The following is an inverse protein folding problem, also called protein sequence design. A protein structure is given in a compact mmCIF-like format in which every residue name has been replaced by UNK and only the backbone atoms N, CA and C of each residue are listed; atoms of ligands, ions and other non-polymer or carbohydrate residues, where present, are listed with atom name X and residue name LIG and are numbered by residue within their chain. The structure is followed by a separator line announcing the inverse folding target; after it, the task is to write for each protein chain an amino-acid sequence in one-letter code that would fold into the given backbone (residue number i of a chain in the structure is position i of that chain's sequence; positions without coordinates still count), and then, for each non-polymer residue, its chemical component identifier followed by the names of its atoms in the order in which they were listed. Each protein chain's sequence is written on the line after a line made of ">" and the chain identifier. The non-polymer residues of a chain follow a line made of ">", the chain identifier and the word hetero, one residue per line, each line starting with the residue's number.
data_IF_161944542802
#
_entry.id   IF_161944542802
#
_cell.length_a   1.000
_cell.length_b   1.000
_cell.length_c   1.000
_cell.angle_alpha   90.00
_cell.angle_beta   90.00
_cell.angle_gamma   90.00
#
_symmetry.space_group_name_H-M   'P 1'
#
loop_
_entity.id
_entity.type
_entity.pdbx_description
1 polymer ?
#
# COMPACT_ATOMS: atom_id res chain seq x y z
N UNK A 1 -3.85 -20.39 10.70
CA UNK A 1 -3.44 -20.87 9.20
C UNK A 1 -2.40 -21.58 8.96
N UNK A 2 -1.22 -21.25 9.30
CA UNK A 2 0.17 -22.22 9.13
C UNK A 2 0.17 -23.35 9.74
N UNK A 3 -0.84 -23.75 10.76
CA UNK A 3 -0.73 -24.88 11.96
C UNK A 3 -1.63 -26.05 10.90
N UNK A 4 -2.64 -25.50 10.39
CA UNK A 4 -3.57 -26.04 9.36
C UNK A 4 -2.91 -26.80 8.38
N UNK A 5 -1.94 -25.99 7.73
CA UNK A 5 -1.19 -26.28 6.21
C UNK A 5 -0.33 -27.58 6.97
N UNK A 6 0.39 -27.34 7.53
CA UNK A 6 1.51 -28.47 8.30
C UNK A 6 0.73 -30.05 8.15
N UNK A 7 -0.39 -29.98 9.60
CA UNK A 7 -1.09 -31.07 9.36
C UNK A 7 -1.58 -31.42 7.94
N UNK A 8 -1.87 -30.88 6.61
CA UNK A 8 -2.13 -31.53 5.62
C UNK A 8 -1.21 -31.43 4.93
N UNK A 9 -0.21 -30.71 5.41
CA UNK A 9 0.99 -31.38 4.08
C UNK A 9 1.34 -32.88 3.78
N UNK A 10 1.16 -33.69 4.48
CA UNK A 10 0.74 -35.16 4.38
C UNK A 10 -0.03 -36.01 3.50
N UNK A 11 -0.76 -34.92 3.09
CA UNK A 11 -2.03 -35.72 2.29
C UNK A 11 -2.34 -35.59 0.95
N UNK A 12 -3.10 -36.07 0.11
CA UNK A 12 -2.91 -35.90 -1.16
C UNK A 12 -4.60 -35.18 -1.35
N UNK A 13 -4.55 -33.74 -1.48
CA UNK A 13 -5.77 -33.46 -1.21
C UNK A 13 -6.04 -32.81 -3.21
N UNK A 14 -7.17 -33.80 -3.46
CA UNK A 14 -7.60 -33.88 -4.48
C UNK A 14 -9.17 -33.02 -4.73
N UNK A 15 -9.22 -32.18 -3.64
CA UNK A 15 -10.84 -31.25 -3.50
C UNK A 15 -10.64 -30.37 -2.31
N UNK A 16 -10.82 -29.28 -2.67
CA UNK A 16 -10.94 -28.03 -1.71
C UNK A 16 -12.50 -27.82 -1.50
N UNK A 17 -13.14 -27.86 -0.49
CA UNK A 17 -14.54 -27.27 0.20
C UNK A 17 -14.60 -25.87 0.50
N UNK A 18 -14.19 -24.92 0.60
CA UNK A 18 -14.50 -23.72 1.33
C UNK A 18 -16.05 -23.71 1.60
N UNK A 19 -15.90 -23.01 2.95
CA UNK A 19 -17.31 -22.76 3.90
C UNK A 19 -17.64 -21.53 2.85
N UNK A 20 -17.07 -20.86 2.20
CA UNK A 20 -17.83 -19.86 1.32
C UNK A 20 -16.80 -20.07 -0.15
N UNK A 21 -17.22 -19.93 -1.05
CA UNK A 21 -16.92 -20.00 -2.33
C UNK A 21 -17.02 -20.81 -2.68
N UNK A 22 -16.31 -21.16 -4.53
CA UNK A 22 -16.81 -22.52 -5.06
C UNK A 22 -15.87 -23.68 -4.67
N UNK A 23 -16.20 -25.26 -4.95
CA UNK A 23 -15.66 -25.90 -4.70
C UNK A 23 -14.43 -25.85 -5.57
N UNK A 24 -12.90 -26.28 -5.46
CA UNK A 24 -11.64 -26.49 -6.23
C UNK A 24 -11.51 -27.81 -6.54
N UNK A 25 -11.76 -27.98 -7.85
CA UNK A 25 -10.95 -29.54 -8.04
C UNK A 25 -9.57 -29.29 -9.27
N UNK A 26 -9.46 -27.82 -9.25
CA UNK A 26 -8.00 -27.85 -9.87
C UNK A 26 -7.93 -26.33 -8.90
N UNK A 27 -6.21 -26.34 -9.70
CA UNK A 27 -5.29 -25.04 -9.26
C UNK A 27 -4.95 -25.39 -7.34
N UNK A 28 -5.07 -26.76 -7.05
CA UNK A 28 -5.20 -27.09 -5.69
C UNK A 28 -3.92 -26.26 -5.45
N UNK A 29 -2.94 -26.79 -5.35
CA UNK A 29 -1.41 -26.19 -5.23
C UNK A 29 -1.12 -24.74 -5.07
N UNK A 30 -1.68 -24.06 -6.30
CA UNK A 30 -1.56 -22.47 -6.12
C UNK A 30 -2.47 -22.50 -5.16
N UNK A 31 -3.64 -22.52 -5.15
CA UNK A 31 -4.16 -22.31 -4.13
C UNK A 31 -3.77 -22.34 -2.67
N UNK A 32 -3.00 -23.32 -2.17
CA UNK A 32 -2.28 -23.96 -0.90
C UNK A 32 -0.93 -23.02 -0.53
N UNK A 33 0.08 -22.40 -1.36
CA UNK A 33 0.90 -21.75 -2.17
C UNK A 33 0.34 -20.16 -1.12
N UNK A 34 -0.83 -19.59 -2.55
CA UNK A 34 -1.33 -18.63 -1.67
C UNK A 34 -2.10 -18.26 -0.42
N UNK A 35 -2.53 -19.35 0.01
CA UNK A 35 -2.72 -19.69 1.70
C UNK A 35 -1.55 -19.69 2.63
N UNK A 36 -0.61 -20.34 2.32
CA UNK A 36 0.83 -20.29 2.72
C UNK A 36 1.35 -18.58 2.88
N UNK A 37 1.38 -17.88 2.15
CA UNK A 37 1.86 -16.93 1.72
C UNK A 37 1.38 -15.86 2.41
N UNK A 38 -0.10 -15.93 2.28
CA UNK A 38 -1.09 -14.64 3.05
C UNK A 38 -0.82 -14.92 4.61
N UNK A 39 -0.96 -15.93 4.95
CA UNK A 39 -1.06 -16.64 6.04
C UNK A 39 0.20 -16.06 7.13
N UNK A 40 1.09 -15.90 6.50
CA UNK A 40 2.80 -15.35 6.70
C UNK A 40 2.36 -13.57 6.37
N UNK A 41 1.50 -13.23 5.80
CA UNK A 41 1.28 -11.89 5.50
C UNK A 41 2.67 -11.29 4.75
N UNK A 42 2.90 -12.39 3.69
CA UNK A 42 3.97 -11.72 2.79
C UNK A 42 3.03 -11.11 1.74
N UNK A 43 3.08 -10.52 0.92
CA UNK A 43 2.97 -10.15 -0.50
C UNK A 43 3.02 -11.27 -1.28
N UNK A 44 1.98 -10.81 -2.35
CA UNK A 44 2.25 -11.88 -3.98
C UNK A 44 3.35 -10.98 -4.82
N UNK A 45 3.53 -9.64 -4.73
CA UNK A 45 4.31 -9.37 -5.43
C UNK A 45 5.46 -8.21 -4.86
N UNK A 46 6.24 -8.98 -4.34
CA UNK A 46 7.45 -7.99 -3.18
C UNK A 46 7.72 -7.18 -3.52
N UNK A 47 8.49 -6.98 -5.01
CA UNK A 47 8.80 -6.09 -5.44
C UNK A 47 7.71 -4.80 -6.27
N UNK A 48 6.55 -5.26 -6.05
CA UNK A 48 5.73 -4.29 -6.62
C UNK A 48 5.31 -2.96 -5.38
N UNK A 49 5.00 -1.62 -6.05
CA UNK A 49 4.61 -0.75 -5.50
C UNK A 49 3.20 -0.57 -5.85
N UNK A 50 2.47 -0.29 -4.61
CA UNK A 50 0.99 0.57 -4.58
C UNK A 50 1.21 1.97 -4.19
N UNK A 51 1.14 2.97 -5.06
CA UNK A 51 0.57 4.22 -4.67
C UNK A 51 -0.87 4.69 -4.70
N UNK A 52 -1.24 4.48 -3.42
CA UNK A 52 -2.61 4.97 -2.63
C UNK A 52 -2.25 6.79 -2.79
N UNK A 53 -3.70 7.42 -3.35
CA UNK A 53 -3.57 8.83 -3.35
C UNK A 53 -4.61 9.66 -3.33
N UNK A 54 -4.99 10.33 -2.13
CA UNK A 54 -6.39 10.88 -2.12
C UNK A 54 -5.90 12.87 -2.26
N UNK A 55 -6.30 13.02 -3.49
CA UNK A 55 -6.18 14.55 -4.04
C UNK A 55 -7.52 15.33 -4.14
N UNK A 56 -7.63 16.89 -3.50
CA UNK A 56 -9.05 17.13 -3.38
C UNK A 56 -8.52 18.50 -4.76
N UNK A 57 -7.63 18.73 -5.20
CA UNK A 57 -7.33 19.43 -6.27
C UNK A 57 -6.76 19.00 -7.21
N UNK A 58 -6.17 17.90 -7.00
CA UNK A 58 -5.42 17.51 -8.29
C UNK A 58 -3.55 17.44 -8.53
N UNK A 59 -3.42 18.37 -7.04
CA UNK A 59 -1.89 18.32 -7.22
C UNK A 59 -1.38 17.21 -6.66
N UNK A 60 -2.28 16.74 -5.40
CA UNK A 60 -1.33 15.68 -4.72
C UNK A 60 -1.48 14.72 -6.18
N UNK A 61 -2.30 13.89 -6.81
CA UNK A 61 -3.05 13.11 -7.57
C UNK A 61 -1.80 13.37 -8.85
N UNK A 62 -1.43 14.50 -9.49
CA UNK A 62 -0.37 15.21 -10.25
C UNK A 62 0.87 14.13 -9.43
N UNK A 63 1.32 14.92 -8.13
CA UNK A 63 2.52 14.28 -7.64
C UNK A 63 2.75 12.48 -7.54
N UNK A 64 1.63 11.70 -7.26
CA UNK A 64 1.35 10.63 -6.97
C UNK A 64 2.19 9.92 -8.82
N UNK A 65 1.27 10.89 -9.92
CA UNK A 65 1.27 10.26 -11.24
C UNK A 65 3.03 10.69 -11.26
N UNK A 66 3.60 11.68 -11.01
CA UNK A 66 4.99 11.90 -11.53
C UNK A 66 5.85 10.87 -10.35
N UNK A 67 5.85 10.49 -9.30
CA UNK A 67 6.43 9.52 -9.02
C UNK A 67 6.36 7.89 -9.43
N UNK A 68 5.21 7.74 -10.08
CA UNK A 68 4.77 6.46 -10.75
C UNK A 68 6.15 6.28 -11.44
N UNK A 69 5.89 7.98 -12.58
CA UNK A 69 6.85 7.78 -13.56
C UNK A 69 7.88 7.56 -13.82
N UNK A 70 8.50 8.06 -12.75
CA UNK A 70 10.11 8.03 -12.28
C UNK A 70 10.60 6.76 -12.00
N UNK A 71 9.46 6.02 -11.11
CA UNK A 71 9.84 4.54 -10.38
C UNK A 71 10.12 3.37 -12.08
N UNK A 72 8.53 3.78 -12.94
CA UNK A 72 8.66 2.60 -14.19
C UNK A 72 9.84 3.00 -14.82
N UNK A 73 10.38 4.48 -14.88
CA UNK A 73 11.84 4.32 -15.84
C UNK A 73 13.06 3.77 -15.07
N UNK A 74 12.34 3.66 -13.56
CA UNK A 74 13.69 2.32 -13.51
C UNK A 74 13.17 1.23 -13.50
N UNK A 75 12.30 0.51 -13.99
CA UNK A 75 11.78 -1.15 -14.26
C UNK A 75 10.61 -1.39 -13.25
N UNK A 76 10.66 -0.58 -12.26
CA UNK A 76 9.64 -0.69 -10.62
C UNK A 76 8.48 -1.13 -11.45
N UNK A 77 7.13 -2.07 -10.98
CA UNK A 77 6.36 -2.36 -11.46
C UNK A 77 5.34 -1.25 -10.21
N UNK A 78 4.67 -0.58 -10.99
CA UNK A 78 3.39 0.66 -9.92
C UNK A 78 2.27 0.41 -9.93
N UNK A 79 1.24 0.30 -9.25
CA UNK A 79 0.08 0.38 -9.26
C UNK A 79 -0.33 1.55 -8.83
N UNK A 80 -1.22 2.20 -9.35
CA UNK A 80 -1.66 3.38 -8.41
C UNK A 80 -2.95 3.51 -8.60
N UNK A 81 -4.02 3.73 -7.20
CA UNK A 81 -4.55 4.08 -6.81
C UNK A 81 -5.44 5.29 -6.31
N UNK A 82 -6.45 6.01 -6.91
CA UNK A 82 -7.14 6.89 -6.74
C UNK A 82 -8.14 7.04 -5.44
N UNK A 83 -8.53 7.11 -3.90
CA UNK A 83 -9.23 6.80 -3.07
C UNK A 83 -10.39 7.27 -3.08
N UNK A 84 -10.26 8.66 -3.95
CA UNK A 84 -12.03 9.36 -4.02
C UNK A 84 -12.84 8.42 -4.93
N UNK A 85 -12.45 7.98 -5.77
CA UNK A 85 -13.24 7.19 -6.80
C UNK A 85 -13.43 5.64 -7.05
N UNK A 86 -11.52 4.89 -6.21
CA UNK A 86 -11.91 3.88 -6.36
C UNK A 86 -12.67 3.00 -5.00
N UNK A 87 -13.41 2.04 -5.59
CA UNK A 87 -13.98 1.18 -4.34
C UNK A 87 -12.82 0.58 -3.52
N UNK A 88 -13.01 0.93 -2.12
CA UNK A 88 -12.09 0.63 -0.59
C UNK A 88 -11.56 -1.10 -0.75
N UNK A 89 -12.44 -1.79 -1.25
CA UNK A 89 -12.26 -2.88 -1.32
C UNK A 89 -10.95 -3.33 -1.99
N UNK A 90 -10.82 -2.52 -3.29
CA UNK A 90 -9.63 -2.75 -4.14
C UNK A 90 -8.92 -2.43 -3.99
N UNK A 91 -8.70 -1.16 -3.35
CA UNK A 91 -7.51 -0.51 -2.99
C UNK A 91 -6.91 -1.47 -1.19
N UNK A 92 -7.11 -1.35 -0.56
CA UNK A 92 -7.20 -3.01 0.23
C UNK A 92 -6.71 -3.90 -0.02
N UNK A 93 -7.33 -4.77 -1.03
CA UNK A 93 -6.61 -5.72 -1.40
C UNK A 93 -5.38 -5.62 -2.39
N UNK A 94 -5.44 -4.51 -3.25
CA UNK A 94 -4.32 -3.73 -3.73
C UNK A 94 -3.09 -3.51 -2.85
N UNK A 95 -3.37 -3.34 -2.09
CA UNK A 95 -2.32 -2.68 -0.85
C UNK A 95 -1.52 -4.66 -0.43
N UNK A 96 -2.34 -5.14 -0.19
CA UNK A 96 -2.07 -6.45 0.70
C UNK A 96 -1.27 -7.26 -0.47
N UNK A 97 -1.60 -6.93 -1.82
CA UNK A 97 -0.82 -7.85 -2.78
C UNK A 97 0.46 -7.28 -3.35
N UNK A 98 0.77 -5.77 -3.18
CA UNK A 98 1.71 -5.16 -3.02
C UNK A 98 3.11 -4.93 -1.82
N UNK A 99 4.62 -5.27 -1.90
CA UNK A 99 5.29 -5.32 -1.23
C UNK A 99 5.78 -4.12 -0.66
N UNK A 100 5.39 -2.94 -1.62
CA UNK A 100 5.67 -1.49 -0.83
C UNK A 100 4.33 -0.77 -1.50
N UNK A 101 4.14 0.48 -0.09
CA UNK A 101 3.12 1.14 -0.37
C UNK A 101 3.67 2.83 -0.27
N UNK A 102 3.01 3.88 -1.07
CA UNK A 102 3.33 4.86 -1.17
C UNK A 102 2.03 5.40 -0.27
N UNK A 103 1.82 6.38 0.55
CA UNK A 103 0.54 6.93 1.19
C UNK A 103 0.70 8.62 0.25
N UNK A 104 -0.17 8.79 -0.52
CA UNK A 104 -0.32 10.09 -1.06
C UNK A 104 -1.50 11.48 -0.54
N UNK A 105 -1.52 11.91 0.30
CA UNK A 105 -2.79 12.58 0.90
C UNK A 105 -2.34 14.06 1.21
N UNK A 106 -3.46 14.58 0.81
CA UNK A 106 -3.83 16.17 1.34
C UNK A 106 -4.54 16.48 2.59
N UNK A 107 -3.67 17.17 3.36
CA UNK A 107 -4.22 17.86 4.44
C UNK A 107 -5.75 17.98 4.37
N UNK A 108 -6.63 17.96 5.15
CA UNK A 108 -8.38 18.58 5.03
C UNK A 108 -8.86 18.89 6.20
N UNK A 109 -9.54 19.55 6.94
CA UNK A 109 -10.12 21.06 7.76
C UNK A 109 -8.43 20.30 9.13
N UNK A 110 -7.33 20.55 9.29
CA UNK A 110 -6.18 19.91 10.21
C UNK A 110 -6.33 18.64 9.81
N UNK A 111 -7.18 18.10 9.49
CA UNK A 111 -6.71 16.21 9.52
C UNK A 111 -6.24 15.87 8.31
N UNK A 112 -6.36 14.22 8.64
CA UNK A 112 -6.21 13.58 7.18
C UNK A 112 -7.63 13.81 6.32
N UNK A 113 -7.05 13.81 4.81
CA UNK A 113 -8.30 13.69 3.73
C UNK A 113 -9.14 12.68 4.00
N UNK A 114 -10.09 12.58 4.38
CA UNK A 114 -11.48 11.36 4.74
C UNK A 114 -11.10 10.32 4.00
N UNK A 115 -10.91 10.09 2.53
CA UNK A 115 -10.50 8.84 1.74
C UNK A 115 -9.63 8.15 2.23
N UNK A 116 -8.73 8.73 2.50
CA UNK A 116 -7.07 8.37 3.54
C UNK A 116 -7.39 7.90 4.37
N UNK A 117 -8.29 8.33 5.41
CA UNK A 117 -8.63 7.97 6.66
C UNK A 117 -8.81 6.73 6.79
N UNK A 118 -10.02 6.77 5.96
CA UNK A 118 -10.99 5.55 5.79
C UNK A 118 -10.19 4.10 5.53
N UNK A 119 -9.42 4.50 4.00
CA UNK A 119 -8.24 3.64 3.91
C UNK A 119 -7.24 3.12 4.76
N UNK A 120 -6.64 3.89 5.67
CA UNK A 120 -5.78 3.63 6.89
C UNK A 120 -6.61 2.31 8.01
N UNK A 121 -7.97 3.15 8.41
CA UNK A 121 -8.57 2.37 9.39
C UNK A 121 -9.22 1.03 8.85
N UNK A 122 -9.41 0.69 7.71
CA UNK A 122 -9.54 -0.49 6.78
C UNK A 122 -8.39 -1.20 7.20
N UNK A 123 -6.62 -0.59 6.52
CA UNK A 123 -5.41 -1.67 6.57
C UNK A 123 -5.68 -2.14 8.41
N UNK A 124 -5.77 -1.20 9.00
CA UNK A 124 -5.52 -1.55 10.68
C UNK A 124 -6.36 -2.37 10.69
N UNK A 125 -7.78 -2.60 10.59
CA UNK A 125 -9.13 -3.30 10.82
C UNK A 125 -8.43 -4.76 10.59
N UNK A 126 -7.89 -5.28 8.99
CA UNK A 126 -7.84 -5.50 8.83
C UNK A 126 -6.31 -6.62 9.44
N UNK A 127 -5.55 -5.81 10.13
CA UNK A 127 -4.25 -6.28 10.85
C UNK A 127 -3.12 -6.34 9.77
N UNK A 128 -3.15 -5.38 8.27
CA UNK A 128 -2.40 -5.13 7.64
C UNK A 128 -0.67 -5.16 8.14
N UNK A 129 0.47 -5.36 7.84
CA UNK A 129 1.57 -5.54 8.63
C UNK A 129 2.51 -5.68 7.85
N UNK A 130 3.69 -6.05 8.01
CA UNK A 130 5.11 -6.11 7.12
C UNK A 130 5.09 -6.02 6.00
N UNK A 131 5.11 -4.57 6.04
CA UNK A 131 5.52 -4.10 4.73
C UNK A 131 6.24 -2.01 5.14
N UNK A 132 6.74 -1.78 3.83
CA UNK A 132 7.79 -0.87 3.67
C UNK A 132 6.54 0.25 3.18
N UNK A 133 6.75 1.45 3.95
CA UNK A 133 5.76 2.86 3.41
C UNK A 133 6.51 3.64 3.14
N UNK A 134 6.45 4.85 1.90
CA UNK A 134 6.65 6.21 2.01
C UNK A 134 5.41 7.05 2.19
N UNK A 135 5.58 8.58 2.26
CA UNK A 135 4.69 9.20 2.58
C UNK A 135 5.08 10.39 1.31
N UNK A 136 3.72 10.86 1.11
CA UNK A 136 3.56 12.24 0.49
C UNK A 136 2.71 12.78 1.20
N UNK A 137 2.86 14.08 1.60
CA UNK A 137 2.07 14.96 2.14
C UNK A 137 1.24 16.06 1.21
N UNK A 138 0.71 16.82 1.10
CA UNK A 138 -0.13 17.87 0.58
C UNK A 138 -0.68 18.71 1.73
N UNK A 139 0.06 20.50 1.95
CA UNK A 139 -1.25 20.98 2.38
C UNK A 139 -0.09 22.90 2.34
N UNK A 140 -1.16 23.68 1.81
CA UNK A 140 -0.46 25.02 1.45
C UNK A 140 0.14 25.98 3.12
N UNK A 141 -0.43 25.67 4.05
CA UNK A 141 0.14 26.50 5.18
C UNK A 141 0.67 25.79 6.04
N UNK A 142 0.19 24.71 6.37
CA UNK A 142 0.51 23.81 7.73
C UNK A 142 0.09 21.90 7.14
N UNK A 143 1.25 21.30 6.57
CA UNK A 143 1.00 20.35 5.68
C UNK A 143 1.12 19.42 7.02
N UNK A 144 -0.02 18.64 7.46
CA UNK A 144 0.30 17.64 8.55
C UNK A 144 -0.15 16.15 8.56
N UNK A 145 -0.63 15.92 7.36
CA UNK A 145 -1.23 14.31 6.73
C UNK A 145 0.43 13.72 6.36
N UNK A 146 1.49 13.50 6.77
CA UNK A 146 2.42 12.81 6.21
C UNK A 146 2.51 12.45 7.80
N UNK A 147 2.64 13.51 9.21
CA UNK A 147 2.50 12.79 10.48
C UNK A 147 1.40 12.45 11.05
N UNK A 148 0.09 12.49 10.40
CA UNK A 148 -1.33 11.82 10.70
C UNK A 148 -0.78 10.02 10.19
N UNK A 149 -0.76 9.94 8.99
CA UNK A 149 -0.47 8.88 8.24
C UNK A 149 0.38 8.30 8.87
N UNK A 150 1.67 8.81 9.77
CA UNK A 150 2.94 8.03 10.40
C UNK A 150 2.07 7.55 11.41
N UNK A 151 1.73 8.27 12.37
CA UNK A 151 0.76 7.85 13.56
C UNK A 151 0.03 6.66 13.51
N UNK A 152 -0.97 6.51 12.44
CA UNK A 152 -1.92 5.53 12.28
C UNK A 152 -0.97 4.05 11.69
N UNK A 153 -0.10 4.36 11.13
CA UNK A 153 0.83 3.19 10.33
C UNK A 153 1.63 3.03 11.30
N UNK A 154 2.47 3.91 12.46
CA UNK A 154 2.83 3.32 14.17
C UNK A 154 1.88 2.33 14.73
N UNK A 155 1.08 2.07 15.01
CA UNK A 155 -0.20 1.58 15.22
C UNK A 155 -0.09 0.44 15.04
N UNK A 156 0.23 0.06 13.48
CA UNK A 156 0.27 -1.07 12.92
C UNK A 156 1.74 -2.11 13.26
N UNK A 157 1.51 -3.18 13.05
CA UNK A 157 2.28 -3.93 13.48
C UNK A 157 3.65 -4.36 11.97
N UNK A 158 5.07 -4.44 12.63
CA UNK A 158 5.68 -4.55 11.22
C UNK A 158 5.98 -3.90 10.27
N UNK A 159 5.28 -2.31 10.28
CA UNK A 159 5.73 -1.28 9.31
C UNK A 159 6.88 -0.34 9.53
N UNK A 160 7.78 -0.37 8.16
CA UNK A 160 9.09 0.28 8.25
C UNK A 160 8.22 1.49 7.12
N UNK A 161 8.80 2.84 7.51
CA UNK A 161 8.84 4.17 7.09
C UNK A 161 9.87 4.41 6.29
N UNK A 162 9.72 4.83 5.04
CA UNK A 162 11.17 5.48 4.80
C UNK A 162 11.25 6.81 5.21
N UNK A 163 12.87 6.87 5.21
CA UNK A 163 13.09 8.24 6.08
C UNK A 163 12.79 9.34 5.09
N UNK A 164 12.94 9.54 3.67
CA UNK A 164 12.10 10.63 3.02
C UNK A 164 10.56 10.65 3.19
N UNK A 165 10.28 12.01 3.56
CA UNK A 165 8.80 12.77 3.16
C UNK A 165 8.72 13.43 2.35
N UNK A 166 7.74 13.16 1.30
CA UNK A 166 7.65 14.40 0.18
C UNK A 166 6.67 15.54 0.20
N UNK A 167 6.84 16.62 0.74
CA UNK A 167 6.26 17.64 1.60
C UNK A 167 5.79 18.78 0.55
N UNK A 168 4.61 18.93 -0.54
CA UNK A 168 3.98 19.64 -1.10
C UNK A 168 3.40 20.74 -0.54
N UNK A 169 3.69 21.73 -1.40
CA UNK A 169 2.52 23.56 -0.60
C UNK A 169 1.96 23.61 -2.07
N UNK A 170 1.25 22.80 -2.12
CA UNK A 170 -0.12 23.12 -3.20
C UNK A 170 0.51 22.10 -4.36
N UNK A 171 1.61 22.91 -5.36
CA UNK A 171 2.25 22.10 -6.14
C UNK A 171 3.66 21.49 -6.37
N UNK A 172 4.02 20.71 -6.93
CA UNK A 172 5.55 20.59 -6.94
C UNK A 172 5.89 21.77 -7.47
N UNK A 173 7.28 21.33 -6.95
CA UNK A 173 8.58 22.56 -6.61
C UNK A 173 9.44 21.93 -6.91
N UNK A 174 10.71 22.45 -6.89
CA UNK A 174 12.04 22.17 -7.27
C UNK A 174 12.62 21.52 -6.05
N UNK A 175 11.98 22.08 -5.23
CA UNK A 175 12.32 21.30 -3.17
C UNK A 175 11.70 19.76 -3.25
N UNK A 176 10.71 19.58 -3.89
CA UNK A 176 9.39 18.53 -3.31
C UNK A 176 9.75 17.47 -4.54
N UNK A 177 10.42 18.00 -5.55
CA UNK A 177 10.87 17.51 -6.58
C UNK A 177 12.27 16.43 -6.75
N UNK A 178 12.96 17.10 -5.50
CA UNK A 178 14.39 16.68 -4.86
C UNK A 178 14.03 15.58 -3.74
N UNK A 179 13.22 16.32 -3.02
CA UNK A 179 12.38 15.04 -1.92
C UNK A 179 11.53 13.83 -2.73
N UNK A 180 11.21 13.92 -3.90
CA UNK A 180 10.83 12.83 -4.64
C UNK A 180 11.92 11.48 -5.01
N UNK A 181 13.05 12.36 -5.69
CA UNK A 181 14.34 11.83 -6.08
C UNK A 181 15.02 11.08 -4.61
N UNK A 182 14.74 11.66 -3.49
CA UNK A 182 15.47 10.59 -2.58
C UNK A 182 14.66 9.64 -2.51
N UNK A 183 13.13 9.41 -2.42
CA UNK A 183 11.78 8.92 -2.24
C UNK A 183 12.37 7.59 -3.25
N UNK A 184 12.32 8.28 -4.31
CA UNK A 184 12.52 6.99 -5.37
C UNK A 184 13.71 6.04 -5.35
N UNK A 185 15.24 6.94 -4.80
CA UNK A 185 16.26 6.39 -5.13
C UNK A 185 15.98 5.07 -3.34
N UNK A 186 15.42 5.66 -2.20
CA UNK A 186 15.11 4.55 -1.09
C UNK A 186 14.38 3.40 -1.72
N UNK A 187 12.98 3.58 -2.64
CA UNK A 187 12.56 2.75 -2.96
C UNK A 187 13.00 1.67 -3.88
N UNK A 188 14.14 2.39 -4.19
CA UNK A 188 14.88 0.80 -5.34
C UNK A 188 16.07 0.44 -4.88
N UNK A 189 16.55 0.84 -3.71
CA UNK A 189 17.54 0.58 -3.49
C UNK A 189 17.64 -0.99 -2.32
N UNK A 190 16.69 -1.39 -2.64
CA UNK A 190 16.29 -2.67 -2.01
C UNK A 190 15.66 -3.84 -3.01
#
# INVERSE_FOLDING_TARGET
>A
MQALLKKTSALEIQTICPLHGPVLTEGLEECLQLYNLWSQWEPEESESILIAHASIHGNTAHAAKTLKGKLEKKGVQVNICDLTVTDLSYAVASAFYCGKLVLASSTYDGGLFPPMKEFLEHLQTKGFRNRRVGLIENGSWAPAAARLMRTKLEEMKDIHLYETVVSLRSALNQTSEAQMDALVAELCAE
#
